data_IF_474665845387
#
_entry.id   IF_474665845387
#
_cell.length_a   1.000
_cell.length_b   1.000
_cell.length_c   1.000
_cell.angle_alpha   90.00
_cell.angle_beta   90.00
_cell.angle_gamma   90.00
#
_symmetry.space_group_name_H-M   'P 1'
#
loop_
_entity.id
_entity.type
_entity.pdbx_description
1 polymer ?
#
# COMPACT_ATOMS: atom_id res chain seq x y z
N UNK A 1 -6.49 2.01 34.86
CA UNK A 1 -7.34 0.41 33.54
C UNK A 1 -7.20 1.26 32.24
N UNK A 2 -5.86 1.32 31.71
CA UNK A 2 -6.08 2.16 30.31
C UNK A 2 -5.04 2.02 29.19
N UNK A 3 -4.37 1.62 29.70
CA UNK A 3 -3.09 1.17 28.49
C UNK A 3 -3.85 -0.18 27.20
N UNK A 4 -4.90 -0.67 27.49
CA UNK A 4 -5.54 -1.66 26.19
C UNK A 4 -6.29 -0.71 25.88
N UNK A 5 -7.16 0.35 26.01
CA UNK A 5 -7.99 1.20 25.34
C UNK A 5 -7.50 2.13 24.31
N UNK A 6 -6.29 2.54 24.69
CA UNK A 6 -5.44 3.46 24.01
C UNK A 6 -4.92 2.73 22.36
N UNK A 7 -4.41 1.22 22.99
CA UNK A 7 -4.15 0.27 21.59
C UNK A 7 -5.26 0.11 20.43
N UNK A 8 -6.64 -0.01 21.29
CA UNK A 8 -7.62 -0.38 20.19
C UNK A 8 -8.27 0.91 19.82
N UNK A 9 -7.61 1.52 19.62
CA UNK A 9 -7.99 3.24 18.74
C UNK A 9 -6.97 3.27 17.49
N UNK A 10 -6.24 1.73 17.50
CA UNK A 10 -5.24 1.74 16.15
C UNK A 10 -6.33 0.78 15.29
N UNK A 11 -7.16 1.56 14.26
CA UNK A 11 -7.36 0.79 13.47
C UNK A 11 -8.09 -0.28 13.22
N UNK A 12 -9.47 -0.56 13.31
CA UNK A 12 -10.24 -1.69 13.71
C UNK A 12 -10.56 -2.54 12.60
N UNK A 13 -10.23 -2.19 11.31
CA UNK A 13 -10.38 -2.34 9.83
C UNK A 13 -9.92 -3.53 9.63
N UNK A 14 -10.50 -4.41 9.77
CA UNK A 14 -9.67 -6.27 10.14
C UNK A 14 -10.06 -6.22 8.25
N UNK A 15 -10.26 -5.71 7.07
CA UNK A 15 -9.99 -6.08 5.76
C UNK A 15 -8.28 -4.44 5.35
N UNK A 16 -7.86 -5.38 4.35
CA UNK A 16 -7.18 -4.35 3.92
C UNK A 16 -6.62 -4.37 2.47
N UNK A 17 -6.79 -3.63 1.82
CA UNK A 17 -7.18 -3.70 0.41
C UNK A 17 -6.07 -2.75 -0.29
N UNK A 18 -5.20 -3.75 -1.27
CA UNK A 18 -3.59 -3.51 -1.47
C UNK A 18 -3.63 -3.53 -2.80
N UNK A 19 -2.47 -2.70 -3.74
CA UNK A 19 -1.97 -3.09 -4.74
C UNK A 19 -0.53 -3.47 -4.62
N UNK A 20 0.21 -4.08 -5.30
CA UNK A 20 1.51 -4.29 -5.46
C UNK A 20 2.05 -3.88 -6.65
N UNK A 21 3.16 -3.00 -7.19
CA UNK A 21 3.46 -2.31 -8.65
C UNK A 21 4.42 -1.91 -8.67
N UNK A 22 5.12 -1.46 -10.00
CA UNK A 22 6.69 -0.74 -10.10
C UNK A 22 6.53 0.48 -9.98
N UNK A 23 5.58 1.32 -10.94
CA UNK A 23 5.28 3.01 -10.39
C UNK A 23 6.52 3.53 -11.23
N UNK A 24 7.12 3.23 -12.22
CA UNK A 24 8.38 3.72 -13.02
C UNK A 24 8.18 3.14 -14.45
N UNK A 25 8.31 4.85 -14.87
CA UNK A 25 7.64 5.86 -14.30
C UNK A 25 6.13 5.77 -13.62
N UNK A 26 5.47 6.53 -12.87
CA UNK A 26 4.36 6.74 -12.48
C UNK A 26 3.24 7.21 -13.72
N UNK A 27 2.10 6.77 -14.10
CA UNK A 27 1.39 7.30 -15.05
C UNK A 27 -0.18 7.23 -14.58
N UNK A 28 -0.63 8.17 -15.76
CA UNK A 28 -2.28 8.06 -15.32
C UNK A 28 -3.11 6.64 -14.76
N UNK A 29 -2.39 5.49 -15.54
CA UNK A 29 -2.96 4.40 -14.50
C UNK A 29 -2.65 4.10 -13.52
N UNK A 30 -1.85 4.08 -13.14
CA UNK A 30 -1.68 4.38 -11.67
C UNK A 30 -2.25 5.05 -11.15
N UNK A 31 -2.89 6.26 -11.14
CA UNK A 31 -3.42 7.10 -10.82
C UNK A 31 -5.31 6.20 -10.56
N UNK A 32 -5.82 5.62 -11.45
CA UNK A 32 -6.90 4.92 -11.74
C UNK A 32 -6.88 3.59 -10.81
N UNK A 33 -5.56 3.16 -10.16
CA UNK A 33 -5.29 2.42 -9.60
C UNK A 33 -5.40 2.77 -8.11
N UNK A 34 -4.59 3.68 -7.92
CA UNK A 34 -4.49 4.17 -6.22
C UNK A 34 -6.33 4.75 -5.54
N UNK A 35 -7.18 5.07 -7.24
CA UNK A 35 -8.54 5.71 -6.70
C UNK A 35 -9.24 4.14 -6.71
N UNK A 36 -8.93 3.07 -7.62
CA UNK A 36 -9.72 1.94 -7.17
C UNK A 36 -9.19 1.21 -6.07
N UNK A 37 -8.04 1.31 -5.56
CA UNK A 37 -7.49 0.55 -4.01
C UNK A 37 -8.62 1.64 -2.92
N UNK A 38 -8.65 3.02 -3.16
CA UNK A 38 -9.15 4.30 -1.92
C UNK A 38 -10.95 3.67 -2.07
N UNK A 39 -11.16 3.71 -2.99
CA UNK A 39 -13.05 3.52 -2.79
C UNK A 39 -13.02 1.92 -2.66
N UNK A 40 -12.30 1.30 -3.27
CA UNK A 40 -12.78 -0.57 -2.54
C UNK A 40 -12.52 -0.42 -0.93
N UNK A 41 -11.27 0.10 -0.83
CA UNK A 41 -11.29 0.18 0.95
C UNK A 41 -12.23 0.85 1.73
N UNK A 42 -12.81 2.09 0.85
CA UNK A 42 -13.73 2.71 1.65
C UNK A 42 -15.15 1.98 1.69
N UNK A 43 -15.63 1.41 0.64
CA UNK A 43 -16.70 0.37 0.54
C UNK A 43 -16.54 -0.94 1.63
N UNK A 44 -15.50 -1.40 1.85
CA UNK A 44 -15.04 -2.91 2.63
C UNK A 44 -14.90 -1.96 3.88
N UNK A 45 -15.51 -1.28 4.34
CA UNK A 45 -14.59 -0.80 5.61
C UNK A 45 -13.13 -1.05 5.88
N UNK A 46 -12.17 -1.12 4.80
CA UNK A 46 -10.81 -1.72 4.59
C UNK A 46 -10.02 -0.10 4.49
N UNK A 47 -9.05 -0.65 5.10
CA UNK A 47 -7.54 0.25 5.07
C UNK A 47 -6.70 -0.13 3.61
N UNK A 48 -6.76 0.79 3.01
CA UNK A 48 -5.48 0.88 1.51
C UNK A 48 -4.36 0.97 1.52
N UNK A 49 -3.66 0.13 0.77
CA UNK A 49 -1.98 0.01 1.25
C UNK A 49 -1.90 -0.04 -0.54
N UNK A 50 -0.42 0.61 -0.87
CA UNK A 50 0.33 0.43 -1.96
C UNK A 50 1.35 0.13 -1.95
N UNK A 51 2.14 -0.80 -2.77
CA UNK A 51 3.27 -1.85 -1.91
C UNK A 51 4.02 -1.35 -3.51
N UNK A 52 5.37 -0.96 -3.08
CA UNK A 52 6.15 -0.38 -4.24
C UNK A 52 7.19 -1.65 -4.47
N UNK A 53 7.25 -2.29 -5.66
CA UNK A 53 8.57 -3.60 -6.15
C UNK A 53 9.64 -2.31 -6.21
N UNK A 54 10.87 -3.45 -5.40
CA UNK A 54 12.07 -2.49 -5.42
C UNK A 54 13.23 -3.31 -6.79
N UNK A 55 12.30 -3.64 -7.75
CA UNK A 55 12.76 -3.61 -9.28
C UNK A 55 13.15 -2.66 -9.47
N UNK A 56 14.14 -2.57 -9.71
CA UNK A 56 15.04 -1.07 -10.79
C UNK A 56 16.29 -1.64 -12.11
N UNK A 57 16.33 -1.29 -12.93
CA UNK A 57 16.91 -1.43 -14.31
C UNK A 57 17.01 -0.18 -14.99
N UNK A 58 18.02 0.00 -15.46
CA UNK A 58 18.33 1.30 -16.14
C UNK A 58 17.65 1.77 -17.57
N UNK A 59 17.04 0.33 -18.07
CA UNK A 59 16.17 0.54 -19.32
C UNK A 59 14.67 0.85 -19.05
N UNK A 60 13.97 -0.15 -18.73
CA UNK A 60 13.02 0.33 -17.88
C UNK A 60 12.50 0.73 -16.71
N UNK A 61 13.22 0.62 -15.40
CA UNK A 61 13.12 0.85 -14.46
C UNK A 61 14.48 1.91 -13.66
N UNK A 62 14.16 3.78 -14.74
CA UNK A 62 14.79 4.14 -14.14
C UNK A 62 14.97 4.67 -13.18
N UNK A 63 13.86 4.67 -11.77
CA UNK A 63 13.39 5.23 -10.50
C UNK A 63 14.03 4.56 -9.17
N UNK A 64 14.72 5.01 -8.38
CA UNK A 64 15.04 4.26 -7.56
C UNK A 64 13.59 4.12 -6.55
N UNK A 65 13.52 3.11 -5.51
CA UNK A 65 12.66 2.84 -4.65
C UNK A 65 12.23 4.20 -3.91
N UNK A 66 13.32 5.06 -3.69
CA UNK A 66 13.22 6.19 -2.82
C UNK A 66 12.01 7.20 -3.50
N UNK A 67 12.70 7.35 -4.68
CA UNK A 67 12.33 8.59 -5.54
C UNK A 67 10.57 7.76 -5.56
N UNK A 68 10.43 6.35 -6.55
CA UNK A 68 9.03 6.33 -6.25
C UNK A 68 8.41 6.20 -5.23
N UNK A 69 8.76 6.00 -4.05
CA UNK A 69 8.17 6.64 -2.67
C UNK A 69 7.67 7.77 -2.40
N UNK A 70 8.79 8.76 -2.63
CA UNK A 70 8.60 10.19 -2.80
C UNK A 70 7.64 10.77 -3.54
N UNK A 71 7.61 10.40 -4.97
CA UNK A 71 6.04 10.96 -5.94
C UNK A 71 4.92 10.31 -5.70
N UNK A 72 5.01 9.07 -4.90
CA UNK A 72 3.30 8.86 -4.46
C UNK A 72 2.89 9.63 -3.57
N UNK A 73 4.05 10.05 -2.46
CA UNK A 73 3.59 10.58 -0.86
C UNK A 73 3.33 11.84 -1.39
N UNK A 74 4.16 12.79 -2.90
CA UNK A 74 3.78 14.23 -3.06
C UNK A 74 2.46 14.07 -3.46
N UNK A 75 1.82 13.37 -3.91
CA UNK A 75 0.40 13.48 -4.79
C UNK A 75 -0.43 12.31 -3.82
N UNK A 76 -0.24 11.76 -2.85
CA UNK A 76 -1.39 10.51 -2.47
C UNK A 76 -0.89 11.26 -0.57
N UNK A 77 -0.74 12.11 0.10
CA UNK A 77 -0.06 12.04 1.28
C UNK A 77 -1.00 10.82 2.32
N UNK A 78 -2.18 10.80 2.15
CA UNK A 78 -2.60 10.17 2.81
C UNK A 78 -2.75 8.13 2.52
N UNK A 79 -2.11 8.17 1.55
CA UNK A 79 -2.24 6.71 1.16
C UNK A 79 -0.90 6.35 1.60
N UNK A 80 -1.06 5.08 2.94
CA UNK A 80 0.01 3.59 3.22
C UNK A 80 0.79 3.23 2.38
N UNK A 81 2.00 4.06 1.89
CA UNK A 81 3.05 3.72 1.12
C UNK A 81 3.97 2.48 1.68
N UNK A 82 3.96 1.08 0.95
CA UNK A 82 4.44 -0.45 1.73
C UNK A 82 5.94 0.41 2.07
N UNK A 83 6.16 -0.64 3.37
CA UNK A 83 7.71 -0.52 4.01
C UNK A 83 8.45 -1.19 2.82
N UNK A 84 9.82 -0.26 2.50
CA UNK A 84 11.59 -0.23 2.08
C UNK A 84 11.75 -1.95 2.59
N UNK A 85 11.23 -2.47 3.63
CA UNK A 85 11.49 -3.61 3.50
C UNK A 85 11.00 -4.83 2.60
N UNK A 86 9.89 -4.29 2.03
CA UNK A 86 8.62 -5.16 1.57
C UNK A 86 9.55 -5.66 -0.38
N UNK A 87 9.98 -6.66 -0.38
CA UNK A 87 10.08 -6.91 -1.60
C UNK A 87 9.02 -7.86 -2.80
N UNK A 88 8.54 -8.49 -2.21
CA UNK A 88 7.59 -9.38 -2.27
C UNK A 88 6.10 -9.54 -1.75
N UNK A 89 5.17 -10.23 -2.86
CA UNK A 89 3.79 -9.68 -2.58
C UNK A 89 3.62 -10.74 -1.14
N UNK A 90 4.50 -11.93 -0.71
CA UNK A 90 4.12 -12.37 0.13
C UNK A 90 4.38 -11.37 1.73
N UNK A 91 6.11 -10.87 1.64
CA UNK A 91 6.09 -10.01 2.48
C UNK A 91 5.53 -8.91 2.70
N UNK A 92 4.80 -8.65 1.36
CA UNK A 92 3.59 -7.17 2.04
C UNK A 92 2.47 -8.11 2.49
N UNK A 93 1.87 -9.41 2.33
CA UNK A 93 0.70 -10.25 3.26
C UNK A 93 1.23 -10.18 4.35
N UNK A 94 2.44 -10.59 5.11
CA UNK A 94 3.00 -10.69 6.10
C UNK A 94 2.87 -9.50 7.19
N UNK A 95 3.05 -8.42 6.36
CA UNK A 95 2.80 -7.11 7.06
C UNK A 95 1.25 -6.53 7.31
N UNK A 96 0.83 -6.52 6.57
CA UNK A 96 -0.86 -6.78 6.40
C UNK A 96 -1.37 -7.51 7.50
N UNK A 97 -1.23 -8.92 8.02
CA UNK A 97 -1.20 -9.54 8.63
C UNK A 97 -0.04 -9.19 10.18
N UNK A 98 0.79 -8.89 10.31
CA UNK A 98 1.20 -8.22 11.44
C UNK A 98 0.67 -7.25 12.10
N UNK A 99 0.12 -6.30 11.06
CA UNK A 99 -0.79 -5.28 11.70
C UNK A 99 -2.19 -5.71 12.08
N UNK A 100 -2.19 -6.97 12.09
CA UNK A 100 -3.75 -7.54 12.57
C UNK A 100 -4.64 -7.61 11.84
N UNK A 101 -4.41 -7.29 9.86
CA UNK A 101 -5.88 -7.54 9.30
C UNK A 101 -6.05 -8.86 8.82
N UNK A 102 -6.74 -9.33 8.67
CA UNK A 102 -7.33 -11.14 8.39
C UNK A 102 -8.52 -10.58 7.61
N UNK A 103 -8.78 -9.95 6.35
CA UNK A 103 -9.04 -10.68 4.84
C UNK A 103 -8.25 -8.91 4.19
N UNK A 104 -8.44 -9.77 3.02
CA UNK A 104 -7.67 -9.15 1.97
C UNK A 104 -8.56 -8.82 0.56
N UNK A 105 -8.14 -7.88 0.15
CA UNK A 105 -8.47 -7.29 -1.53
C UNK A 105 -7.41 -7.26 -2.06
N UNK A 106 -7.06 -7.66 -3.16
CA UNK A 106 -5.77 -7.35 -4.51
C UNK A 106 -6.30 -6.51 -5.05
N UNK A 107 -6.05 -5.08 -5.45
CA UNK A 107 -6.26 -5.35 -6.64
C UNK A 107 -4.84 -5.21 -7.40
N UNK A 108 -5.40 -5.76 -9.07
CA UNK A 108 -4.50 -5.77 -9.69
C UNK A 108 -4.52 -4.62 -11.52
N UNK A 109 -4.20 -4.44 -11.76
CA UNK A 109 -4.16 -3.85 -13.53
C UNK A 109 -2.82 -3.86 -14.07
#
# INVERSE_FOLDING_TARGET
MHLRELFLKEDDRSTAVFAFGRFNPPTIGHQKLIGAIQSTAQKANGKAYLFLSHKQNNKTDPLTFKEKADYIKMFYPDLAVGDAGVKTIIQALQKIQAEGRTRIIMIAG
#
